data_IF_866315625736
#
_entry.id   IF_866315625736
#
_cell.length_a   1.000
_cell.length_b   1.000
_cell.length_c   1.000
_cell.angle_alpha   90.00
_cell.angle_beta   90.00
_cell.angle_gamma   90.00
#
_symmetry.space_group_name_H-M   'P 1'
#
loop_
_entity.id
_entity.type
_entity.pdbx_description
1 polymer ?
#
# COMPACT_ATOMS: atom_id res chain seq x y z
N UNK A 1 15.97 -19.50 5.20
CA UNK A 1 16.44 -18.49 6.74
C UNK A 1 16.07 -16.99 6.27
N UNK A 2 17.01 -16.57 5.10
CA UNK A 2 17.00 -15.06 4.78
C UNK A 2 15.32 -14.92 4.26
N UNK A 3 15.08 -15.34 3.94
CA UNK A 3 13.14 -14.94 3.27
C UNK A 3 12.40 -14.54 4.42
N UNK A 4 12.74 -15.40 5.25
CA UNK A 4 11.38 -15.27 6.72
C UNK A 4 11.93 -13.98 7.48
N UNK A 5 13.31 -13.79 7.47
CA UNK A 5 13.65 -12.34 8.08
C UNK A 5 13.45 -11.50 7.28
N UNK A 6 13.32 -11.33 6.28
CA UNK A 6 12.75 -9.91 5.12
C UNK A 6 11.56 -9.37 5.26
N UNK A 7 10.85 -10.64 5.25
CA UNK A 7 9.20 -10.61 5.89
C UNK A 7 8.99 -10.13 6.99
N UNK A 8 9.51 -10.84 8.18
CA UNK A 8 9.99 -9.99 9.72
C UNK A 8 9.89 -8.21 9.56
N UNK A 9 11.08 -8.42 8.56
CA UNK A 9 11.74 -7.03 8.53
C UNK A 9 10.48 -6.12 8.28
N UNK A 10 10.46 -6.21 7.12
CA UNK A 10 9.21 -5.00 6.27
C UNK A 10 7.52 -5.32 7.49
N UNK A 11 7.34 -5.97 7.81
CA UNK A 11 5.98 -6.17 9.01
C UNK A 11 6.80 -5.31 9.90
N UNK A 12 7.64 -5.43 10.64
CA UNK A 12 8.15 -4.11 11.55
C UNK A 12 8.35 -2.94 11.12
N UNK A 13 8.58 -2.80 9.49
CA UNK A 13 8.76 -1.57 9.24
C UNK A 13 7.14 -0.95 9.17
N UNK A 14 6.30 -1.79 8.55
CA UNK A 14 4.84 -1.54 8.40
C UNK A 14 4.07 -0.88 9.66
N UNK A 15 4.80 -1.57 10.88
CA UNK A 15 4.11 -1.95 12.12
C UNK A 15 4.68 -0.12 12.52
N UNK A 16 5.71 -0.15 12.59
CA UNK A 16 6.60 0.95 12.98
C UNK A 16 6.02 2.56 11.91
N UNK A 17 5.46 2.42 11.31
CA UNK A 17 4.68 4.00 10.06
C UNK A 17 3.54 3.46 10.15
N UNK A 18 2.61 2.77 10.76
CA UNK A 18 1.29 2.42 10.64
C UNK A 18 0.45 3.80 11.42
N UNK A 19 0.45 4.07 12.34
CA UNK A 19 0.31 5.22 13.48
C UNK A 19 0.52 6.69 12.19
N UNK A 20 1.53 6.79 11.46
CA UNK A 20 1.59 8.11 11.49
C UNK A 20 1.13 7.83 9.75
N UNK A 21 0.85 7.12 9.04
CA UNK A 21 0.42 6.48 7.73
C UNK A 21 -1.22 6.82 7.69
N UNK A 22 -2.02 5.86 9.13
CA UNK A 22 -2.89 6.40 9.64
C UNK A 22 -3.63 7.72 9.77
N UNK A 23 -2.71 8.84 10.75
CA UNK A 23 -2.73 10.14 11.06
C UNK A 23 -2.79 10.86 9.70
N UNK A 24 -1.68 10.08 8.96
CA UNK A 24 -1.85 11.54 7.58
C UNK A 24 -3.51 11.44 6.68
N UNK A 25 -3.46 9.34 6.40
CA UNK A 25 -5.11 9.54 6.03
C UNK A 25 -6.18 10.16 6.57
N UNK A 26 -6.14 10.52 8.21
CA UNK A 26 -7.25 10.81 8.59
C UNK A 26 -7.21 12.72 8.22
N UNK A 27 -6.48 13.06 8.20
CA UNK A 27 -6.37 14.36 7.88
C UNK A 27 -6.67 14.57 6.53
N UNK A 28 -5.75 13.79 5.06
CA UNK A 28 -6.59 14.06 3.76
C UNK A 28 -7.53 13.20 3.87
N UNK A 29 -8.67 12.45 4.83
CA UNK A 29 -9.80 12.01 4.87
C UNK A 29 -10.69 13.18 4.92
N UNK A 30 -10.53 14.34 5.88
CA UNK A 30 -10.86 15.48 6.30
C UNK A 30 -11.74 16.42 5.07
N UNK A 31 -10.69 16.73 4.53
CA UNK A 31 -10.25 17.47 3.27
C UNK A 31 -10.90 16.65 1.98
N UNK A 32 -10.68 15.70 1.76
CA UNK A 32 -10.88 14.72 0.62
C UNK A 32 -12.37 14.22 0.69
N UNK A 33 -13.24 14.16 1.95
CA UNK A 33 -14.12 13.22 2.47
C UNK A 33 -13.46 11.37 2.39
N UNK A 34 -13.46 10.82 1.35
CA UNK A 34 -13.42 9.66 1.13
C UNK A 34 -11.37 8.96 0.26
N UNK A 35 -11.10 7.85 1.24
CA UNK A 35 -9.86 7.55 1.12
C UNK A 35 -10.14 5.94 1.27
N UNK A 36 -9.14 5.65 0.49
CA UNK A 36 -8.90 4.33 0.63
C UNK A 36 -7.21 4.01 0.96
N UNK A 37 -7.04 3.55 2.01
CA UNK A 37 -5.84 3.00 3.03
C UNK A 37 -5.61 1.50 2.39
N UNK A 38 -4.85 1.06 1.82
CA UNK A 38 -3.98 0.03 1.60
C UNK A 38 -2.89 -0.56 2.72
N UNK A 39 -2.95 -2.05 3.21
CA UNK A 39 -1.64 -2.53 3.96
C UNK A 39 -1.46 -3.90 3.63
N UNK A 40 -0.79 -4.36 3.57
CA UNK A 40 -0.42 -5.87 3.51
C UNK A 40 -0.40 -6.80 4.89
N UNK A 41 -0.38 -6.32 6.07
CA UNK A 41 -0.11 -7.42 7.14
C UNK A 41 -1.16 -6.69 8.11
N UNK A 42 -2.30 -7.67 8.64
CA UNK A 42 -3.25 -7.65 9.51
C UNK A 42 -3.04 -6.39 10.40
N UNK A 43 -1.92 -6.67 11.32
CA UNK A 43 -1.45 -5.69 12.50
C UNK A 43 -1.32 -4.45 12.12
N UNK A 44 -0.68 -4.33 10.92
CA UNK A 44 -0.79 -3.22 9.87
C UNK A 44 -2.09 -2.14 10.12
N UNK A 45 -2.74 -3.07 10.31
CA UNK A 45 -4.49 -2.93 9.35
C UNK A 45 -4.81 -2.43 11.00
N UNK A 46 -4.84 -3.14 11.84
CA UNK A 46 -5.61 -3.06 13.09
C UNK A 46 -4.73 -1.75 14.16
N UNK A 47 -3.27 -1.62 13.73
CA UNK A 47 -2.72 -0.35 14.41
C UNK A 47 -3.27 0.79 13.38
N UNK A 48 -3.83 0.84 11.96
CA UNK A 48 -4.23 1.92 11.79
C UNK A 48 -5.97 2.03 11.77
N UNK A 49 -6.70 1.34 11.96
CA UNK A 49 -7.80 1.62 12.87
C UNK A 49 -7.94 1.62 14.37
N UNK A 50 -6.95 1.28 14.80
CA UNK A 50 -6.95 2.02 16.54
C UNK A 50 -6.63 3.69 16.57
N UNK A 51 -5.73 3.95 15.41
CA UNK A 51 -5.31 5.59 15.40
C UNK A 51 -6.88 6.22 14.39
N UNK A 52 -7.74 5.52 13.56
CA UNK A 52 -8.51 5.89 12.92
C UNK A 52 -10.02 5.91 14.10
N UNK A 53 -10.04 5.43 15.44
CA UNK A 53 -10.58 4.82 16.70
C UNK A 53 -10.50 6.43 17.27
N UNK A 54 -9.02 6.53 17.76
CA UNK A 54 -8.72 7.58 18.43
C UNK A 54 -8.92 9.25 17.96
N UNK A 55 -9.01 9.15 16.49
CA UNK A 55 -9.16 10.21 16.20
C UNK A 55 -10.79 10.52 15.51
N UNK A 56 -11.98 9.89 15.84
CA UNK A 56 -12.76 9.61 15.65
C UNK A 56 -13.59 9.87 13.79
N UNK A 57 -12.49 8.71 13.15
CA UNK A 57 -12.83 8.82 11.84
C UNK A 57 -13.64 7.55 11.44
N UNK A 58 -14.96 7.31 11.02
CA UNK A 58 -15.68 6.31 10.79
C UNK A 58 -14.86 5.32 9.87
N UNK A 59 -14.45 4.38 10.16
CA UNK A 59 -13.78 3.50 8.51
C UNK A 59 -15.02 2.19 8.44
N UNK A 60 -14.44 1.80 7.40
CA UNK A 60 -14.88 0.03 7.11
C UNK A 60 -13.36 -0.31 6.90
N UNK A 61 -13.74 -2.01 6.76
CA UNK A 61 -12.59 -2.74 6.54
C UNK A 61 -12.92 -4.07 5.72
N UNK A 62 -11.69 -4.46 4.33
CA UNK A 62 -11.88 -5.07 3.71
C UNK A 62 -10.87 -5.97 3.78
N UNK A 63 -10.44 -7.46 4.24
CA UNK A 63 -9.54 -8.19 5.08
C UNK A 63 -9.94 -9.29 4.16
N UNK A 64 -8.71 -10.20 4.15
CA UNK A 64 -8.70 -11.51 3.04
C UNK A 64 -9.39 -12.94 4.08
N UNK A 65 -9.38 -12.96 5.63
CA UNK A 65 -9.75 -13.58 6.05
C UNK A 65 -11.23 -13.22 7.09
N UNK A 66 -12.17 -12.49 6.02
CA UNK A 66 -13.24 -12.13 6.54
C UNK A 66 -14.01 -12.78 4.76
N UNK A 67 -15.67 -13.06 5.71
CA UNK A 67 -16.45 -14.01 4.52
C UNK A 67 -16.94 -12.56 3.73
N UNK A 68 -17.22 -13.39 2.02
CA UNK A 68 -18.06 -12.52 1.20
C UNK A 68 -19.21 -11.30 1.43
N UNK A 69 -20.21 -12.32 2.62
CA UNK A 69 -20.91 -11.30 3.32
C UNK A 69 -20.70 -9.88 3.83
N UNK A 70 -19.88 -10.38 4.74
CA UNK A 70 -18.95 -9.10 5.81
C UNK A 70 -18.40 -8.31 4.85
N UNK A 71 -17.40 -8.78 3.77
CA UNK A 71 -16.49 -7.88 2.98
C UNK A 71 -17.81 -7.39 2.20
N UNK A 72 -19.02 -7.48 1.64
CA UNK A 72 -19.71 -6.91 0.49
C UNK A 72 -20.36 -5.36 1.28
N UNK A 73 -21.17 -6.03 3.36
CA UNK A 73 -21.44 -4.68 3.70
C UNK A 73 -20.41 -3.87 4.27
N UNK A 74 -19.28 -4.20 4.05
CA UNK A 74 -18.04 -3.39 4.82
C UNK A 74 -17.93 -2.15 3.15
N UNK A 75 -18.16 -3.07 2.30
CA UNK A 75 -18.03 -2.06 0.72
C UNK A 75 -18.87 -1.23 0.88
N UNK A 76 -20.30 -1.25 0.87
CA UNK A 76 -21.19 -0.71 0.93
C UNK A 76 -21.49 0.28 1.97
N UNK A 77 -20.64 0.11 2.96
CA UNK A 77 -21.13 0.89 3.99
C UNK A 77 -19.56 2.39 3.31
N UNK A 78 -18.73 1.76 2.81
CA UNK A 78 -17.86 2.84 2.32
C UNK A 78 -18.33 3.62 1.38
N UNK A 79 -18.96 2.90 0.33
CA UNK A 79 -19.71 3.49 -0.90
C UNK A 79 -21.27 4.42 -0.88
N UNK A 80 -21.30 3.78 0.35
CA UNK A 80 -23.46 4.91 0.55
C UNK A 80 -23.17 5.44 1.76
N UNK A 81 -22.83 5.55 2.69
CA UNK A 81 -22.76 5.93 4.31
C UNK A 81 -21.51 7.31 3.95
N UNK A 82 -22.35 8.46 4.26
CA UNK A 82 -21.10 9.64 4.09
C UNK A 82 -20.63 9.99 5.21
N UNK A 83 -20.85 9.33 6.14
CA UNK A 83 -19.78 9.06 7.97
C UNK A 83 -18.42 7.97 8.03
N UNK A 84 -18.43 7.47 7.00
CA UNK A 84 -17.69 6.20 6.70
C UNK A 84 -16.78 6.92 5.79
N UNK A 85 -15.93 7.57 5.96
CA UNK A 85 -14.48 7.95 5.21
C UNK A 85 -13.19 7.46 5.21
N UNK A 86 -13.40 6.23 5.70
CA UNK A 86 -11.59 5.96 5.21
C UNK A 86 -12.44 4.06 4.93
N UNK A 87 -11.69 3.54 3.52
CA UNK A 87 -11.75 2.08 3.99
C UNK A 87 -10.48 1.47 3.93
N UNK A 88 -10.11 0.58 5.11
CA UNK A 88 -9.22 -0.67 5.01
C UNK A 88 -8.99 -1.53 4.19
N UNK A 89 -7.82 -1.50 3.44
CA UNK A 89 -8.10 -2.92 2.52
C UNK A 89 -6.92 -2.99 2.90
N UNK A 90 -6.76 -4.77 2.74
CA UNK A 90 -5.63 -5.71 2.32
C UNK A 90 -4.91 -5.67 0.84
N UNK A 91 -3.99 -5.32 0.79
CA UNK A 91 -3.32 -5.63 -0.62
C UNK A 91 -3.63 -6.64 -1.31
N UNK A 92 -3.34 -7.76 -1.04
CA UNK A 92 -4.17 -9.33 -1.27
C UNK A 92 -5.28 -9.18 -1.86
N UNK A 93 -6.39 -8.26 -0.56
CA UNK A 93 -7.62 -8.53 -0.95
C UNK A 93 -8.17 -8.31 -2.01
N UNK A 94 -7.21 -6.77 -2.81
CA UNK A 94 -7.85 -6.04 -3.84
C UNK A 94 -7.82 -6.89 -5.19
N UNK A 95 -6.92 -8.25 -4.92
CA UNK A 95 -7.47 -9.31 -6.32
C UNK A 95 -9.06 -9.23 -6.46
N UNK A 96 -10.44 -9.63 -5.58
CA UNK A 96 -11.21 -9.98 -5.96
C UNK A 96 -12.04 -8.37 -6.05
N UNK A 97 -12.22 -8.42 -7.75
CA UNK A 97 -13.30 -7.11 -7.88
C UNK A 97 -14.14 -6.03 -6.98
N UNK A 98 -13.20 -5.18 -6.66
CA UNK A 98 -13.86 -4.25 -5.86
C UNK A 98 -13.68 -2.70 -6.59
N UNK A 99 -14.70 -2.54 -6.15
CA UNK A 99 -15.21 -1.00 -6.95
C UNK A 99 -15.14 -0.25 -5.83
N UNK A 100 -14.00 0.87 -5.42
CA UNK A 100 -13.79 2.20 -4.99
C UNK A 100 -13.83 3.77 -5.45
N UNK A 101 -14.33 3.56 -6.41
CA UNK A 101 -14.18 4.69 -7.56
C UNK A 101 -15.06 6.02 -6.69
N UNK A 102 -15.65 5.81 -5.55
CA UNK A 102 -16.42 6.60 -4.76
C UNK A 102 -15.18 7.58 -3.62
N UNK A 103 -13.74 6.95 -4.14
CA UNK A 103 -12.31 7.82 -3.38
C UNK A 103 -11.52 7.94 -4.37
N UNK A 104 -10.99 9.87 -4.60
CA UNK A 104 -9.71 9.73 -5.88
C UNK A 104 -8.22 9.52 -5.28
N UNK A 105 -8.51 9.48 -3.40
CA UNK A 105 -7.43 8.94 -2.96
C UNK A 105 -6.93 8.07 -2.47
N UNK A 106 -5.79 7.28 -2.29
CA UNK A 106 -5.25 6.24 -1.93
C UNK A 106 -4.03 6.50 -0.95
N UNK A 107 -4.39 5.79 0.04
CA UNK A 107 -3.04 5.87 1.05
C UNK A 107 -2.81 4.04 0.85
N UNK A 108 -1.13 4.51 0.47
CA UNK A 108 -0.26 2.57 0.84
C UNK A 108 0.41 2.87 1.60
N UNK A 109 0.20 2.35 2.85
CA UNK A 109 0.88 2.49 3.82
C UNK A 109 1.71 1.23 4.33
N UNK A 110 1.74 0.46 3.57
CA UNK A 110 3.24 -0.75 3.25
C UNK A 110 3.17 -1.03 1.58
N UNK A 111 4.29 -1.16 1.06
CA UNK A 111 4.70 -0.74 -0.17
C UNK A 111 4.74 -2.76 -0.51
N UNK A 112 4.07 -2.58 -1.91
CA UNK A 112 4.13 -4.51 -2.75
C UNK A 112 5.63 -4.75 -2.97
N UNK A 113 5.91 -5.46 -3.40
CA UNK A 113 7.34 -5.93 -3.78
C UNK A 113 7.32 -5.55 -5.57
N UNK A 114 6.08 -5.72 -5.83
CA UNK A 114 6.24 -5.58 -7.49
C UNK A 114 5.22 -4.22 -7.62
N UNK A 115 5.10 -3.63 -9.05
CA UNK A 115 4.84 -2.70 -9.26
C UNK A 115 3.63 -2.97 -9.73
N UNK A 116 3.18 -4.26 -10.18
CA UNK A 116 1.67 -4.79 -10.62
C UNK A 116 0.66 -4.72 -9.57
N UNK A 117 1.16 -5.45 -8.15
CA UNK A 117 0.16 -5.82 -7.07
C UNK A 117 0.23 -3.52 -7.03
N UNK A 118 0.75 -2.88 -6.87
CA UNK A 118 0.57 -1.89 -6.44
C UNK A 118 -0.51 -1.24 -7.39
N UNK A 119 -0.01 -1.22 -8.97
CA UNK A 119 -1.15 -0.76 -9.97
C UNK A 119 -2.66 -1.49 -9.79
N UNK A 120 -2.10 -3.05 -9.56
CA UNK A 120 -4.29 -3.42 -9.38
C UNK A 120 -4.76 -2.25 -7.86
N UNK A 121 -4.16 -2.31 -6.98
CA UNK A 121 -4.69 -1.75 -5.88
C UNK A 121 -5.21 0.06 -6.07
N UNK A 122 -4.32 0.38 -7.03
CA UNK A 122 -5.02 1.77 -7.83
C UNK A 122 -5.60 1.65 -8.73
N UNK A 123 -5.69 0.51 -9.30
CA UNK A 123 -6.75 0.62 -10.06
C UNK A 123 -8.26 -0.05 -9.65
N UNK A 124 -8.53 -0.43 -7.92
CA UNK A 124 -9.65 -0.29 -7.33
C UNK A 124 -10.40 1.01 -7.46
N UNK A 125 -9.43 1.97 -7.57
CA UNK A 125 -10.33 3.40 -7.70
C UNK A 125 -10.04 4.13 -9.39
N UNK A 126 -9.35 4.41 -9.79
CA UNK A 126 -9.02 3.97 -11.01
C UNK A 126 -9.51 3.34 -12.20
N UNK A 127 -10.99 3.94 -12.46
CA UNK A 127 -11.69 2.77 -12.74
C UNK A 127 -12.45 3.53 -14.08
N UNK A 128 -13.33 2.89 -15.48
CA UNK A 128 -13.54 3.60 -16.04
C UNK A 128 -15.33 4.09 -15.28
N UNK A 129 -15.60 5.53 -15.77
CA UNK A 129 -16.46 6.41 -14.44
C UNK A 129 -15.90 6.74 -13.49
N UNK A 130 -14.59 6.78 -13.33
CA UNK A 130 -13.88 7.93 -12.24
C UNK A 130 -13.42 9.34 -12.90
N UNK A 131 -14.39 10.05 -12.40
CA UNK A 131 -14.40 11.63 -13.14
C UNK A 131 -13.50 12.69 -12.55
N UNK A 132 -12.40 12.21 -11.37
CA UNK A 132 -11.69 12.42 -10.48
C UNK A 132 -10.07 12.24 -10.76
N UNK A 133 -9.65 13.18 -10.87
CA UNK A 133 -8.01 12.09 -10.91
C UNK A 133 -7.51 11.96 -9.60
N UNK A 134 -7.46 10.82 -9.82
CA UNK A 134 -6.40 9.64 -8.27
C UNK A 134 -5.36 9.70 -8.27
N UNK A 135 -5.38 9.74 -6.96
CA UNK A 135 -4.05 10.45 -6.57
C UNK A 135 -3.32 9.63 -5.02
N UNK A 136 -2.02 8.58 -5.23
CA UNK A 136 -1.76 7.52 -4.73
C UNK A 136 -0.82 8.13 -3.77
N UNK A 137 -0.52 8.02 -2.93
CA UNK A 137 0.16 8.11 -1.69
C UNK A 137 0.92 6.98 -1.37
N UNK A 138 2.36 7.47 -1.44
CA UNK A 138 3.40 5.87 -0.51
C UNK A 138 3.81 6.58 0.62
N UNK A 139 3.86 6.02 1.29
CA UNK A 139 3.96 5.86 3.15
C UNK A 139 5.68 5.08 2.70
N UNK A 140 6.64 5.67 3.01
CA UNK A 140 8.01 5.40 2.75
C UNK A 140 8.58 5.54 4.06
N UNK A 141 9.04 4.49 5.08
CA UNK A 141 10.02 4.67 5.88
C UNK A 141 11.66 4.90 5.42
N UNK A 142 11.90 6.32 5.53
CA UNK A 142 13.12 7.00 5.30
C UNK A 142 14.78 5.46 5.64
N UNK A 143 15.55 5.65 5.31
CA UNK A 143 16.18 4.95 5.08
C UNK A 143 16.51 3.62 5.43
N UNK A 144 15.27 2.86 4.67
CA UNK A 144 14.48 1.32 4.97
C UNK A 144 15.10 0.55 3.77
N UNK A 145 14.40 -0.58 3.56
CA UNK A 145 14.33 -1.17 2.45
C UNK A 145 13.03 -0.89 1.80
N UNK A 146 11.73 0.10 2.64
CA UNK A 146 10.87 0.79 1.92
C UNK A 146 11.37 2.01 0.97
N UNK A 147 12.84 2.83 0.87
CA UNK A 147 12.94 3.31 0.23
C UNK A 147 13.67 2.82 -1.41
N UNK A 148 14.22 1.92 -1.04
CA UNK A 148 15.07 0.95 -1.96
C UNK A 148 14.17 0.04 -3.40
N UNK A 149 12.70 -0.29 -2.26
CA UNK A 149 11.92 -0.86 -2.96
C UNK A 149 11.06 0.10 -4.09
N UNK A 150 10.50 1.36 -3.31
CA UNK A 150 10.02 2.18 -3.77
C UNK A 150 10.90 3.04 -5.16
N UNK A 151 12.54 3.18 -4.61
CA UNK A 151 13.78 3.16 -6.34
C UNK A 151 13.32 1.87 -6.82
N UNK A 152 13.19 1.05 -6.64
CA UNK A 152 13.47 -0.25 -7.71
C UNK A 152 11.95 -0.38 -8.80
N UNK A 153 10.86 -0.02 -8.21
CA UNK A 153 9.71 0.15 -8.91
C UNK A 153 9.30 1.23 -10.05
N UNK A 154 9.95 2.28 -9.39
CA UNK A 154 9.75 3.55 -10.28
C UNK A 154 10.88 3.69 -11.56
N UNK A 155 12.17 2.89 -11.27
CA UNK A 155 12.97 2.86 -11.63
C UNK A 155 12.27 1.74 -12.82
N UNK A 156 11.89 0.54 -12.59
CA UNK A 156 11.11 -0.22 -13.74
C UNK A 156 10.20 0.42 -14.54
N UNK A 157 9.37 0.87 -13.70
CA UNK A 157 8.28 1.40 -14.31
C UNK A 157 8.45 2.78 -15.41
N UNK A 158 9.42 3.20 -15.05
CA UNK A 158 9.69 4.16 -16.07
C UNK A 158 10.80 3.74 -17.17
N UNK A 159 11.46 2.46 -17.04
CA UNK A 159 11.98 1.20 -18.24
C UNK A 159 10.59 1.10 -19.11
N UNK A 160 9.98 0.37 -18.27
CA UNK A 160 8.44 0.05 -19.05
C UNK A 160 7.68 0.86 -20.26
N UNK A 161 7.53 2.28 -19.30
CA UNK A 161 6.85 3.20 -19.60
C UNK A 161 7.83 3.58 -21.23
N UNK A 162 9.31 3.48 -21.48
CA UNK A 162 9.89 3.71 -22.54
C UNK A 162 10.10 2.75 -23.50
N UNK A 163 10.11 1.72 -23.04
CA UNK A 163 10.19 0.56 -23.86
C UNK A 163 8.99 0.48 -24.60
N UNK A 164 8.76 0.34 -26.02
CA UNK A 164 7.35 0.72 -27.12
C UNK A 164 7.29 -0.57 -27.64
N UNK A 165 8.34 -1.52 -27.33
CA UNK A 165 8.09 -2.82 -27.74
C UNK A 165 8.13 -3.86 -26.64
N UNK A 166 6.81 -4.32 -26.24
CA UNK A 166 6.27 -5.74 -25.56
C UNK A 166 7.00 -6.47 -24.94
N UNK A 167 7.91 -6.39 -24.51
CA UNK A 167 8.60 -6.99 -23.57
C UNK A 167 8.56 -6.46 -22.08
N UNK A 168 7.85 -6.69 -21.46
CA UNK A 168 7.74 -6.63 -20.14
C UNK A 168 8.18 -8.08 -19.21
N UNK A 169 9.47 -8.01 -19.37
CA UNK A 169 9.82 -9.08 -18.43
C UNK A 169 9.37 -9.09 -17.03
N UNK A 170 8.36 -9.59 -16.64
CA UNK A 170 7.85 -9.55 -15.49
C UNK A 170 8.82 -10.32 -14.13
N UNK A 171 9.41 -9.30 -13.79
CA UNK A 171 11.00 -9.45 -12.98
C UNK A 171 10.08 -10.04 -11.39
N UNK A 172 10.25 -11.31 -11.38
CA UNK A 172 9.81 -12.24 -10.06
C UNK A 172 10.16 -11.27 -9.08
N UNK A 173 9.42 -11.05 -7.69
CA UNK A 173 8.87 -10.07 -6.70
C UNK A 173 9.89 -11.22 -5.95
N UNK A 174 10.63 -12.13 -5.93
CA UNK A 174 11.75 -12.81 -5.78
C UNK A 174 13.26 -11.80 -6.19
N UNK A 175 12.94 -11.48 -7.28
CA UNK A 175 14.06 -11.17 -8.10
C UNK A 175 14.64 -9.55 -7.11
N UNK A 176 13.30 -8.79 -7.36
CA UNK A 176 13.56 -7.56 -6.47
C UNK A 176 13.87 -7.61 -4.80
N UNK A 177 13.18 -9.12 -4.05
CA UNK A 177 13.84 -8.70 -3.23
C UNK A 177 15.18 -9.07 -2.79
N UNK A 178 15.93 -9.73 -3.49
CA UNK A 178 17.18 -9.72 -3.55
C UNK A 178 17.55 -8.96 -3.99
N UNK A 179 17.45 -8.28 -4.99
CA UNK A 179 18.40 -7.40 -5.26
C UNK A 179 18.38 -5.83 -4.37
N UNK A 180 16.91 -5.73 -3.78
CA UNK A 180 17.09 -4.77 -2.61
C UNK A 180 17.32 -5.12 -1.49
N UNK A 181 17.59 -6.55 -1.07
CA UNK A 181 18.35 -6.85 0.12
C UNK A 181 20.14 -6.91 -0.42
N UNK A 182 20.83 -6.79 -1.59
CA UNK A 182 21.99 -7.00 -1.55
C UNK A 182 22.24 -5.14 -1.41
N UNK A 183 21.75 -4.55 -2.49
CA UNK A 183 21.95 -3.17 -2.06
C UNK A 183 21.90 -2.51 -0.47
N UNK A 184 20.94 -3.12 0.15
CA UNK A 184 20.91 -2.46 1.51
C UNK A 184 22.04 -2.79 2.40
N UNK A 185 22.76 -4.08 2.03
CA UNK A 185 23.85 -4.72 2.79
C UNK A 185 25.32 -4.31 2.39
N UNK A 186 25.46 -3.84 0.92
CA UNK A 186 26.35 -3.23 0.14
C UNK A 186 26.57 -1.38 0.87
N UNK A 187 25.43 -1.32 1.34
CA UNK A 187 25.08 0.19 1.52
C UNK A 187 25.63 0.06 3.34
N UNK A 188 25.23 -0.62 4.07
CA UNK A 188 25.31 -0.64 5.47
C UNK A 188 26.78 -0.98 5.35
N UNK A 189 27.62 -1.88 4.43
CA UNK A 189 28.94 -2.26 4.83
C UNK A 189 30.03 -1.10 4.49
N UNK A 190 29.38 -0.39 3.09
CA UNK A 190 30.17 0.92 3.11
C UNK A 190 29.89 1.61 4.15
N UNK A 191 28.94 2.29 4.64
CA UNK A 191 29.06 3.27 6.33
C UNK A 191 29.70 2.60 7.14
N UNK A 192 29.93 1.03 7.54
CA UNK A 192 31.10 1.14 8.21
C UNK A 192 32.48 0.71 7.86
N UNK A 193 32.90 0.72 6.48
CA UNK A 193 33.95 1.20 6.64
C UNK A 193 34.54 2.68 6.53
N UNK A 194 33.57 3.59 6.13
CA UNK A 194 34.03 4.92 6.07
C UNK A 194 34.21 5.39 7.77
N UNK A 195 34.29 4.64 8.65
CA UNK A 195 34.10 5.07 10.08
C UNK A 195 35.57 4.50 10.47
#
# INVERSE_FOLDING_TARGET
MLFRSVFALMRRIGQAKAGLAADYTAQLARNVGKVVFFAKHIDVMDAAQDTFDRRGIKYSSIRGDQTRGVREKNIDAFVNDPEVSVVVCSLTAAGVGLNLQVASNVVLAELSWTAAEQTQAIDRVHRIGQDQPVTAWRVIAAQTVDTRIAELIDTKAGLAARAIDGSTEEISSVDLQIEAMVTLLTDALEARSAV
#
